data_IF_006254731773
#
_entry.id   IF_006254731773
#
_cell.length_a   1.000
_cell.length_b   1.000
_cell.length_c   1.000
_cell.angle_alpha   90.00
_cell.angle_beta   90.00
_cell.angle_gamma   90.00
#
_symmetry.space_group_name_H-M   'P 1'
#
loop_
_entity.id
_entity.type
_entity.pdbx_description
1 polymer ?
#
# COMPACT_ATOMS: atom_id res chain seq x y z
N UNK A 1 11.49 -32.37 -6.67
CA UNK A 1 11.25 -31.20 -7.12
C UNK A 1 11.24 -30.79 -6.29
N UNK A 2 12.07 -29.21 -5.80
CA UNK A 2 11.66 -28.33 -4.64
C UNK A 2 10.93 -27.05 -5.07
N UNK A 3 9.60 -26.74 -4.14
CA UNK A 3 9.35 -25.48 -4.40
C UNK A 3 10.15 -24.74 -4.57
N UNK A 4 11.00 -24.50 -3.60
CA UNK A 4 12.22 -23.32 -3.73
C UNK A 4 13.44 -23.34 -4.76
N UNK A 5 13.31 -24.17 -5.11
CA UNK A 5 13.77 -24.52 -6.53
C UNK A 5 12.80 -23.73 -8.04
N UNK A 6 11.91 -23.97 -8.16
CA UNK A 6 10.94 -23.54 -8.68
C UNK A 6 10.31 -22.03 -8.75
N UNK A 7 10.39 -21.45 -7.26
CA UNK A 7 10.52 -20.03 -6.56
C UNK A 7 11.41 -19.07 -7.15
N UNK A 8 12.57 -19.92 -6.90
CA UNK A 8 14.21 -19.24 -7.51
C UNK A 8 14.38 -19.28 -8.96
N UNK A 9 13.94 -20.41 -9.42
CA UNK A 9 13.93 -20.36 -10.86
C UNK A 9 12.85 -18.77 -11.39
N UNK A 10 11.81 -18.82 -10.96
CA UNK A 10 10.17 -18.27 -11.24
C UNK A 10 10.99 -16.44 -11.04
N UNK A 11 11.90 -16.43 -9.96
CA UNK A 11 12.25 -14.79 -9.25
C UNK A 11 13.74 -14.77 -10.64
N UNK A 12 14.32 -15.37 -10.95
CA UNK A 12 16.02 -15.15 -11.98
C UNK A 12 15.26 -15.08 -13.27
N UNK A 13 13.80 -15.76 -13.82
CA UNK A 13 13.17 -15.16 -15.09
C UNK A 13 12.52 -13.88 -14.98
N UNK A 14 12.76 -13.72 -13.68
CA UNK A 14 11.42 -11.88 -13.59
C UNK A 14 10.00 -12.06 -13.87
N UNK A 15 9.68 -13.15 -13.26
CA UNK A 15 8.02 -13.33 -13.59
C UNK A 15 7.70 -12.93 -12.21
N UNK A 16 6.19 -12.55 -12.41
CA UNK A 16 5.70 -11.46 -11.36
C UNK A 16 4.61 -12.85 -10.67
N UNK A 17 4.31 -13.65 -11.05
CA UNK A 17 3.81 -15.51 -10.34
C UNK A 17 4.19 -16.36 -11.22
N UNK A 18 4.40 -17.59 -10.04
CA UNK A 18 4.01 -18.85 -10.49
C UNK A 18 3.38 -19.48 -10.58
N UNK A 19 2.33 -20.26 -11.04
CA UNK A 19 1.54 -20.68 -11.13
C UNK A 19 1.89 -22.65 -11.19
N UNK A 20 1.30 -23.22 -9.92
CA UNK A 20 1.07 -24.42 -9.81
C UNK A 20 -0.33 -25.07 -9.73
N UNK A 21 -0.55 -25.73 -10.80
CA UNK A 21 -2.13 -26.56 -11.08
C UNK A 21 -2.11 -27.95 -11.18
N UNK A 22 -2.94 -28.66 -10.68
CA UNK A 22 -3.01 -30.04 -10.68
C UNK A 22 -2.95 -30.41 -12.26
N UNK A 23 -2.47 -31.19 -12.80
CA UNK A 23 -3.21 -31.76 -14.11
C UNK A 23 -1.88 -31.46 -15.02
N UNK A 24 -1.40 -30.15 -14.96
CA UNK A 24 -0.08 -29.24 -15.75
C UNK A 24 0.95 -29.04 -15.29
N UNK A 25 2.01 -28.96 -15.81
CA UNK A 25 3.46 -28.11 -15.57
C UNK A 25 3.30 -26.89 -14.86
N UNK A 26 4.37 -26.70 -14.32
CA UNK A 26 4.63 -25.04 -13.46
C UNK A 26 4.45 -24.54 -14.77
N UNK A 27 3.72 -23.14 -14.31
CA UNK A 27 3.64 -21.99 -15.50
C UNK A 27 4.08 -20.63 -15.00
N UNK A 28 4.66 -19.66 -15.03
CA UNK A 28 4.91 -18.45 -15.04
C UNK A 28 4.32 -17.18 -15.80
N UNK A 29 4.39 -16.01 -14.90
CA UNK A 29 3.78 -15.31 -15.39
C UNK A 29 4.85 -14.12 -16.01
N UNK A 30 5.29 -13.92 -17.08
CA UNK A 30 6.39 -12.85 -17.37
C UNK A 30 5.50 -11.82 -18.71
N UNK A 31 6.12 -10.96 -17.88
CA UNK A 31 5.53 -9.60 -18.89
C UNK A 31 3.92 -9.71 -19.37
N UNK A 32 3.22 -10.31 -18.34
CA UNK A 32 1.63 -9.88 -18.65
C UNK A 32 0.62 -11.47 -18.86
N UNK A 33 2.14 -12.32 -19.73
CA UNK A 33 1.44 -13.54 -20.23
C UNK A 33 2.20 -14.70 -19.68
N UNK A 34 1.32 -15.84 -19.29
CA UNK A 34 1.21 -16.87 -18.78
C UNK A 34 2.24 -17.98 -19.56
N UNK A 35 3.58 -18.51 -19.38
CA UNK A 35 4.37 -19.40 -19.80
C UNK A 35 4.52 -20.65 -19.37
N UNK A 36 4.57 -22.00 -19.96
CA UNK A 36 4.96 -22.88 -19.33
C UNK A 36 6.41 -23.11 -19.43
N UNK A 37 6.69 -23.68 -17.99
CA UNK A 37 7.77 -24.50 -17.55
C UNK A 37 8.35 -25.36 -18.20
N UNK A 38 9.25 -25.82 -18.93
CA UNK A 38 9.58 -26.97 -19.51
C UNK A 38 9.89 -28.27 -18.34
N UNK A 39 8.97 -28.73 -17.75
CA UNK A 39 9.00 -29.94 -16.75
C UNK A 39 7.83 -30.40 -17.09
N UNK A 40 7.56 -31.83 -16.59
CA UNK A 40 6.66 -32.37 -16.37
C UNK A 40 5.14 -31.83 -15.94
N UNK A 41 4.41 -32.69 -16.33
CA UNK A 41 3.03 -32.04 -15.49
C UNK A 41 2.82 -32.64 -14.15
N UNK A 42 2.22 -31.58 -12.88
CA UNK A 42 2.01 -32.27 -12.09
C UNK A 42 1.11 -33.02 -11.06
N UNK A 43 0.81 -34.10 -10.86
CA UNK A 43 -0.54 -34.49 -10.45
C UNK A 43 -0.71 -34.02 -9.04
N UNK A 44 -1.96 -34.00 -8.77
CA UNK A 44 -2.99 -33.33 -7.25
C UNK A 44 -1.85 -33.63 -5.91
N UNK A 45 -1.44 -34.70 -5.80
CA UNK A 45 -0.37 -35.55 -4.86
C UNK A 45 0.56 -34.82 -4.70
N UNK A 46 1.76 -34.24 -6.05
CA UNK A 46 2.77 -33.39 -6.14
C UNK A 46 2.09 -32.56 -5.62
N UNK A 47 1.50 -31.67 -6.74
CA UNK A 47 1.13 -30.40 -6.03
C UNK A 47 0.60 -29.75 -4.77
N UNK A 48 -0.19 -30.73 -4.10
CA UNK A 48 -0.40 -30.78 -2.46
C UNK A 48 0.34 -30.83 -1.86
N UNK A 49 1.38 -31.39 -1.96
CA UNK A 49 3.42 -31.97 -1.38
C UNK A 49 3.62 -30.50 -1.33
N UNK A 50 3.97 -29.92 -2.56
CA UNK A 50 4.59 -28.63 -2.85
C UNK A 50 4.06 -27.25 -1.86
N UNK A 51 2.58 -27.85 -1.67
CA UNK A 51 2.18 -26.40 -1.07
C UNK A 51 2.04 -26.63 0.54
N UNK A 52 1.69 -27.71 1.17
CA UNK A 52 2.12 -28.28 2.51
C UNK A 52 3.22 -27.74 2.58
N UNK A 53 4.40 -28.17 1.85
CA UNK A 53 5.93 -28.19 2.23
C UNK A 53 6.10 -26.65 3.07
N UNK A 54 5.39 -25.39 2.31
CA UNK A 54 5.62 -23.77 2.97
C UNK A 54 4.81 -23.79 3.58
N UNK A 55 3.58 -24.63 4.44
CA UNK A 55 2.63 -24.17 5.46
C UNK A 55 3.24 -24.69 6.91
N UNK A 56 2.28 -23.62 7.82
CA UNK A 56 2.49 -23.88 9.12
C UNK A 56 1.38 -24.79 9.29
N UNK A 57 1.46 -25.38 10.45
CA UNK A 57 0.21 -26.35 11.12
C UNK A 57 -1.39 -25.29 10.84
N UNK A 58 -1.47 -24.01 11.13
CA UNK A 58 -2.27 -23.48 11.24
C UNK A 58 -2.74 -23.11 9.67
N UNK A 59 -2.35 -22.71 8.89
CA UNK A 59 -2.28 -23.01 7.23
C UNK A 59 -2.72 -23.92 6.75
N UNK A 60 -2.05 -25.25 7.11
CA UNK A 60 -2.44 -26.48 6.72
C UNK A 60 -4.39 -27.12 6.94
N UNK A 61 -4.17 -26.72 8.23
CA UNK A 61 -5.65 -26.78 8.96
C UNK A 61 -6.79 -25.54 8.27
N UNK A 62 -6.34 -24.78 8.28
CA UNK A 62 -7.28 -23.45 7.02
C UNK A 62 -7.58 -24.43 5.42
N UNK A 63 -6.18 -24.45 4.89
CA UNK A 63 -6.44 -25.01 3.38
C UNK A 63 -7.48 -26.23 3.95
N UNK A 64 -7.18 -27.36 4.62
CA UNK A 64 -8.43 -28.50 4.52
C UNK A 64 -9.92 -28.26 5.07
N UNK A 65 -9.73 -26.98 5.79
CA UNK A 65 -11.36 -26.77 6.22
C UNK A 65 -12.35 -25.71 5.22
N UNK A 66 -11.34 -24.80 4.86
CA UNK A 66 -11.72 -23.71 3.49
C UNK A 66 -11.52 -24.07 2.55
N UNK A 67 -10.92 -25.30 1.99
CA UNK A 67 -9.98 -25.47 0.77
C UNK A 67 -9.56 -24.26 -0.42
N UNK A 68 -9.06 -23.06 0.54
CA UNK A 68 -8.94 -22.29 -0.08
C UNK A 68 -7.77 -21.36 1.70
N UNK A 69 -6.62 -20.77 0.72
CA UNK A 69 -6.01 -20.03 1.98
C UNK A 69 -4.56 -18.76 1.56
N UNK A 70 -4.33 -17.68 1.72
CA UNK A 70 -3.48 -16.99 1.57
C UNK A 70 -2.63 -16.84 2.56
N UNK A 71 -1.49 -16.69 2.17
CA UNK A 71 -0.32 -16.48 3.41
C UNK A 71 0.58 -15.74 2.85
N UNK A 72 1.96 -15.56 3.48
CA UNK A 72 2.79 -15.22 2.95
C UNK A 72 4.43 -16.29 3.12
N UNK A 73 4.98 -15.94 2.00
CA UNK A 73 6.21 -17.38 2.09
C UNK A 73 7.72 -16.33 1.85
N UNK A 74 8.46 -16.44 2.60
CA UNK A 74 9.95 -16.21 2.28
C UNK A 74 10.89 -17.54 1.61
N UNK A 75 11.53 -16.96 0.38
CA UNK A 75 12.80 -18.01 0.32
C UNK A 75 13.99 -16.68 0.61
N UNK A 76 15.00 -17.03 1.89
CA UNK A 76 16.13 -16.90 1.78
C UNK A 76 17.08 -16.38 0.90
N UNK A 77 17.49 -15.19 0.48
CA UNK A 77 18.57 -14.72 -0.39
C UNK A 77 17.61 -14.94 -1.93
N UNK A 78 16.37 -15.22 -2.21
CA UNK A 78 15.49 -14.80 -3.26
C UNK A 78 14.73 -14.20 -2.93
N UNK A 79 13.65 -14.27 -2.67
CA UNK A 79 12.70 -13.19 -2.85
C UNK A 79 11.48 -13.68 -1.52
N UNK A 80 10.26 -12.71 -1.40
CA UNK A 80 8.80 -12.97 -0.99
C UNK A 80 8.15 -12.97 -1.28
N UNK A 81 7.18 -14.32 -1.00
CA UNK A 81 6.14 -14.69 -2.39
C UNK A 81 4.90 -14.18 -1.27
N UNK A 82 4.04 -13.89 -1.76
CA UNK A 82 2.06 -13.79 -1.48
C UNK A 82 1.82 -14.81 -2.50
N UNK A 83 1.39 -16.02 -1.67
CA UNK A 83 0.90 -16.98 -1.81
C UNK A 83 -0.92 -17.48 -1.73
N UNK A 84 -1.45 -17.45 -2.62
CA UNK A 84 -3.05 -18.08 -2.76
C UNK A 84 -2.74 -19.41 -2.67
N UNK A 85 -3.31 -20.27 -2.44
CA UNK A 85 -3.40 -21.67 -2.36
C UNK A 85 -5.29 -22.18 -2.33
N UNK A 86 -5.29 -23.14 -3.42
CA UNK A 86 -7.10 -23.20 -3.73
C UNK A 86 -7.13 -24.69 -4.26
N UNK A 87 -8.52 -25.27 -3.93
CA UNK A 87 -8.91 -26.40 -4.76
C UNK A 87 -9.71 -25.84 -5.88
N UNK A 88 -9.08 -26.62 -7.07
CA UNK A 88 -10.32 -26.95 -8.82
C UNK A 88 -9.93 -28.42 -8.72
N UNK A 89 -11.43 -28.20 -10.26
CA UNK A 89 -11.78 -29.42 -10.02
C UNK A 89 -10.42 -30.67 -10.81
N UNK A 90 -9.28 -30.47 -10.64
CA UNK A 90 -8.45 -31.28 -10.85
C UNK A 90 -7.49 -31.49 -10.03
N UNK A 91 -7.78 -30.76 -8.88
CA UNK A 91 -7.11 -31.32 -7.58
C UNK A 91 -6.48 -29.50 -6.69
N UNK A 92 -4.84 -29.62 -6.17
CA UNK A 92 -4.72 -28.47 -5.58
C UNK A 92 -4.01 -27.38 -6.75
N UNK A 93 -4.09 -26.29 -6.27
CA UNK A 93 -3.39 -25.27 -7.29
C UNK A 93 -2.72 -24.23 -6.59
N UNK A 94 -2.06 -23.48 -6.77
CA UNK A 94 -1.62 -22.22 -5.92
C UNK A 94 -0.97 -21.09 -7.15
N UNK A 95 -0.77 -19.86 -6.51
CA UNK A 95 -0.64 -18.94 -7.40
C UNK A 95 0.81 -17.64 -5.97
N UNK A 96 1.77 -17.96 -6.77
CA UNK A 96 2.56 -17.58 -5.91
C UNK A 96 3.07 -15.99 -6.53
N UNK A 97 2.67 -15.46 -6.00
CA UNK A 97 2.95 -13.48 -6.33
C UNK A 97 4.66 -13.16 -5.92
N UNK A 98 5.22 -12.77 -6.23
CA UNK A 98 6.91 -12.17 -6.43
C UNK A 98 6.40 -10.98 -5.49
N UNK A 99 6.93 -10.80 -4.05
CA UNK A 99 6.84 -9.67 -3.97
C UNK A 99 8.47 -8.26 -3.85
N UNK A 100 7.90 -7.29 -4.75
CA UNK A 100 9.81 -6.37 -4.78
C UNK A 100 10.48 -6.82 -3.67
N UNK A 101 11.79 -7.21 -3.99
CA UNK A 101 12.76 -6.75 -2.64
C UNK A 101 13.27 -5.32 -2.87
N UNK A 102 13.38 -4.97 -3.78
CA UNK A 102 13.75 -3.23 -4.13
C UNK A 102 12.65 -2.22 -4.09
N UNK A 103 13.06 -1.62 -2.57
CA UNK A 103 12.60 -0.21 -2.30
C UNK A 103 13.08 0.89 -3.12
N UNK A 104 12.06 1.46 -4.35
CA UNK A 104 12.31 2.27 -4.82
C UNK A 104 12.18 3.71 -3.92
N UNK A 105 13.45 4.90 -4.39
CA UNK A 105 13.59 6.17 -3.67
C UNK A 105 12.57 7.21 -4.03
N UNK A 106 12.36 7.99 -3.55
CA UNK A 106 11.48 9.42 -4.17
C UNK A 106 12.15 9.97 -5.55
N UNK A 107 13.44 9.67 -5.09
CA UNK A 107 14.01 10.76 -6.60
C UNK A 107 13.91 9.37 -8.12
N UNK A 108 13.73 8.06 -7.84
CA UNK A 108 13.55 6.78 -8.67
C UNK A 108 12.01 7.09 -9.09
N UNK A 109 11.07 8.02 -8.15
CA UNK A 109 9.38 8.11 -8.90
C UNK A 109 9.38 9.41 -9.43
N UNK A 110 10.45 10.03 -9.06
CA UNK A 110 10.11 11.58 -9.50
C UNK A 110 8.70 12.44 -8.51
N UNK A 111 9.20 12.18 -7.33
CA UNK A 111 8.37 12.49 -5.98
C UNK A 111 9.09 13.89 -6.43
N UNK A 112 7.99 14.84 -5.43
CA UNK A 112 8.75 16.37 -5.42
C UNK A 112 9.26 16.85 -3.49
N UNK A 113 9.41 17.58 -3.92
CA UNK A 113 9.71 18.22 -2.02
C UNK A 113 8.88 18.39 -1.32
N UNK A 114 7.34 18.04 -1.57
CA UNK A 114 6.74 18.16 -0.99
C UNK A 114 6.50 16.62 -0.07
N UNK A 115 6.74 15.58 -0.70
CA UNK A 115 6.41 14.32 -0.13
C UNK A 115 7.70 14.24 1.07
N UNK A 116 9.16 15.22 0.81
CA UNK A 116 10.16 15.01 1.94
C UNK A 116 10.00 15.65 2.77
N UNK A 117 9.03 16.99 2.74
CA UNK A 117 8.55 17.73 3.33
C UNK A 117 7.54 17.08 4.74
N UNK A 118 6.70 16.03 3.75
CA UNK A 118 5.62 15.31 4.48
C UNK A 118 6.41 14.57 5.51
N UNK A 119 7.51 13.78 5.22
CA UNK A 119 8.28 12.56 5.77
C UNK A 119 8.69 13.23 6.86
N UNK A 120 8.91 14.66 6.99
CA UNK A 120 10.19 15.28 7.87
C UNK A 120 8.99 15.79 9.15
N UNK A 121 7.56 15.87 9.06
CA UNK A 121 6.99 16.42 10.48
C UNK A 121 7.08 15.33 11.61
N UNK A 122 7.01 16.13 12.71
CA UNK A 122 7.31 15.00 13.97
C UNK A 122 6.25 14.38 14.18
N UNK A 123 5.34 14.70 14.32
CA UNK A 123 3.78 14.17 14.60
C UNK A 123 2.08 14.20 13.84
N UNK A 124 1.62 13.48 13.66
CA UNK A 124 0.18 13.66 13.41
C UNK A 124 -0.11 12.72 12.08
N UNK A 125 -1.15 12.91 11.45
CA UNK A 125 -1.45 11.90 10.29
C UNK A 125 -1.49 12.22 8.73
N UNK A 126 -0.96 11.13 7.93
CA UNK A 126 -0.47 11.27 6.73
C UNK A 126 -1.34 10.21 5.75
N UNK A 127 -2.24 10.58 4.89
CA UNK A 127 -2.89 9.73 4.23
C UNK A 127 -2.81 9.60 2.91
N UNK A 128 -2.40 7.97 2.53
CA UNK A 128 -1.83 7.77 0.82
C UNK A 128 -3.25 7.07 0.59
N UNK A 129 -3.69 7.62 -0.16
CA UNK A 129 -5.36 7.08 -0.91
C UNK A 129 -5.44 6.74 -2.48
N UNK A 130 -6.28 6.30 -2.87
CA UNK A 130 -6.49 5.63 -4.24
C UNK A 130 -6.49 4.26 -4.38
N UNK A 131 -7.67 3.70 -5.98
CA UNK A 131 -8.16 2.46 -5.76
C UNK A 131 -6.74 1.66 -5.81
N UNK A 132 -7.51 0.20 -5.93
CA UNK A 132 -6.44 -0.97 -5.46
C UNK A 132 -5.33 -0.89 -6.92
N UNK A 133 -4.57 -0.74 -6.87
CA UNK A 133 -3.56 -1.20 -7.60
C UNK A 133 -2.93 0.63 -7.81
N UNK A 134 -3.17 1.64 -7.32
CA UNK A 134 -2.43 2.68 -7.82
C UNK A 134 -1.16 3.28 -7.23
N UNK A 135 -0.50 2.26 -6.43
CA UNK A 135 0.98 2.28 -6.15
C UNK A 135 1.28 3.09 -4.85
N UNK A 136 -0.04 3.01 -4.25
CA UNK A 136 -0.32 3.43 -2.31
C UNK A 136 1.31 2.38 -1.90
N UNK A 137 1.70 1.68 -2.06
CA UNK A 137 2.05 0.84 -1.31
C UNK A 137 3.75 1.37 -1.66
N UNK A 138 3.75 1.45 -2.67
CA UNK A 138 5.31 2.19 -3.59
C UNK A 138 6.19 3.89 -2.92
N UNK A 139 4.72 4.28 -2.87
CA UNK A 139 4.69 5.39 -2.16
C UNK A 139 5.18 5.57 -1.12
N UNK A 140 4.63 4.86 -0.36
CA UNK A 140 4.61 4.79 1.23
C UNK A 140 5.89 4.49 1.50
N UNK A 141 6.40 3.19 0.56
CA UNK A 141 8.07 2.50 0.74
C UNK A 141 8.79 3.64 0.70
N UNK A 142 8.64 4.26 -0.18
CA UNK A 142 9.60 5.45 -0.90
C UNK A 142 9.96 6.33 0.63
N UNK A 143 8.87 7.03 1.19
CA UNK A 143 8.25 7.73 1.70
C UNK A 143 9.09 7.22 3.14
N UNK A 144 9.16 5.70 3.30
CA UNK A 144 9.51 5.32 4.60
C UNK A 144 10.83 5.34 4.63
N UNK A 145 11.24 4.80 3.19
CA UNK A 145 13.20 4.65 3.50
C UNK A 145 13.82 5.88 3.01
N UNK A 146 12.86 7.08 2.79
CA UNK A 146 13.77 8.51 2.98
C UNK A 146 13.57 8.74 4.41
N UNK A 147 12.85 8.31 5.56
CA UNK A 147 12.92 8.34 7.01
C UNK A 147 14.17 7.39 7.27
N UNK A 148 13.96 6.45 6.96
CA UNK A 148 15.27 5.23 6.97
C UNK A 148 16.39 5.46 7.14
N UNK A 149 16.94 6.52 5.79
CA UNK A 149 17.96 6.97 5.61
C UNK A 149 18.43 8.11 6.49
N UNK A 150 17.75 8.76 6.79
CA UNK A 150 18.43 10.25 7.44
C UNK A 150 17.78 10.06 8.67
N UNK A 151 17.25 9.64 9.38
CA UNK A 151 16.45 9.71 10.76
C UNK A 151 16.98 8.89 11.68
N UNK A 152 17.24 8.68 13.21
CA UNK A 152 17.19 7.71 13.83
C UNK A 152 15.89 7.20 14.81
N UNK A 153 15.02 6.88 14.09
CA UNK A 153 13.42 6.63 14.57
C UNK A 153 13.09 5.26 14.72
N UNK A 154 12.27 4.61 15.17
CA UNK A 154 11.99 3.17 15.23
C UNK A 154 10.29 3.73 14.71
N UNK A 155 10.38 3.01 13.15
CA UNK A 155 9.56 2.57 12.63
C UNK A 155 8.68 1.36 12.92
N UNK A 156 7.65 1.57 13.05
CA UNK A 156 6.99 0.34 13.36
C UNK A 156 5.35 0.09 11.97
N UNK A 157 5.45 -0.96 11.14
CA UNK A 157 4.70 -1.48 10.46
C UNK A 157 3.59 -2.43 10.60
N UNK A 158 2.55 -2.22 10.43
CA UNK A 158 1.26 -3.37 10.90
C UNK A 158 0.47 -3.65 9.05
N UNK A 159 0.70 -4.77 8.04
CA UNK A 159 0.60 -5.02 7.13
C UNK A 159 -0.03 -6.10 6.47
N UNK A 160 -1.19 -6.21 5.39
CA UNK A 160 -1.69 -7.75 5.38
C UNK A 160 -2.19 -7.46 3.96
N UNK A 161 -0.75 -8.11 3.27
CA UNK A 161 0.35 -8.60 3.91
C UNK A 161 1.76 -7.62 3.94
N UNK A 162 2.58 -7.77 3.88
CA UNK A 162 3.65 -7.09 4.09
C UNK A 162 4.40 -7.20 2.25
N UNK A 163 4.53 -5.75 1.69
CA UNK A 163 4.63 -5.57 0.26
C UNK A 163 5.93 -5.63 0.11
N UNK A 164 6.91 -4.69 0.79
CA UNK A 164 8.21 -4.06 1.05
C UNK A 164 9.08 -4.34 1.69
N UNK A 165 10.36 -5.04 2.14
CA UNK A 165 10.83 -5.15 3.49
C UNK A 165 11.72 -4.29 3.26
N UNK A 166 11.75 -3.81 4.31
CA UNK A 166 12.76 -2.74 4.91
C UNK A 166 13.91 -3.12 6.03
N UNK A 167 14.94 -3.21 5.69
CA UNK A 167 15.98 -3.17 5.82
C UNK A 167 16.56 -1.99 6.94
N UNK A 168 16.91 -2.17 8.66
CA UNK A 168 16.71 -0.86 8.98
C UNK A 168 18.15 -0.31 8.76
N UNK A 169 18.56 1.23 8.43
CA UNK A 169 19.60 1.89 8.01
C UNK A 169 19.77 2.71 9.01
N UNK A 170 19.31 4.00 9.48
CA UNK A 170 19.53 4.43 10.63
C UNK A 170 18.03 4.25 11.35
N UNK A 171 17.31 4.17 11.23
CA UNK A 171 16.47 3.69 12.21
C UNK A 171 15.96 2.09 12.12
N UNK A 172 15.77 1.74 13.19
CA UNK A 172 14.89 0.59 13.49
C UNK A 172 13.66 0.40 13.03
N UNK A 173 13.69 -0.55 12.12
CA UNK A 173 12.45 -1.17 11.44
C UNK A 173 11.62 -2.12 11.96
N UNK A 174 10.67 -2.49 12.46
CA UNK A 174 9.81 -3.72 12.50
C UNK A 174 8.43 -3.69 11.91
N UNK A 175 8.79 -4.37 10.81
CA UNK A 175 7.42 -4.75 10.30
C UNK A 175 6.57 -6.21 10.78
N UNK A 176 5.34 -5.88 11.02
CA UNK A 176 4.43 -6.80 11.37
C UNK A 176 2.87 -7.12 10.43
N UNK A 177 3.43 -8.54 10.28
CA UNK A 177 2.24 -9.10 9.30
C UNK A 177 0.90 -9.83 10.03
N UNK A 178 -0.24 -9.17 9.74
CA UNK A 178 -1.90 -9.69 9.88
C UNK A 178 -1.43 -10.75 9.85
N UNK A 179 -2.22 -11.92 10.52
CA UNK A 179 -2.36 -13.44 10.20
C UNK A 179 -0.77 -14.07 11.03
N UNK A 180 0.13 -13.35 10.65
CA UNK A 180 1.61 -14.36 10.87
C UNK A 180 2.14 -13.60 12.06
N UNK A 181 2.15 -12.29 12.56
CA UNK A 181 2.85 -11.45 13.72
C UNK A 181 2.05 -10.99 14.32
N UNK A 182 0.40 -10.81 13.99
CA UNK A 182 -0.62 -10.46 14.82
C UNK A 182 -1.27 -10.87 14.31
N UNK A 183 -2.92 -10.57 15.05
CA UNK A 183 -4.17 -10.90 14.78
C UNK A 183 -4.73 -10.21 13.97
N UNK A 184 -4.62 -8.97 13.81
CA UNK A 184 -5.27 -8.14 13.23
C UNK A 184 -4.64 -6.45 13.33
N UNK A 185 -4.95 -5.61 12.83
CA UNK A 185 -4.27 -3.99 12.70
C UNK A 185 -4.82 -3.72 14.11
N UNK A 186 -5.70 -3.85 15.14
CA UNK A 186 -6.37 -3.21 15.95
C UNK A 186 -5.64 -3.89 16.99
N UNK A 187 -5.44 -4.51 17.34
CA UNK A 187 -4.96 -5.45 17.91
C UNK A 187 -3.43 -5.25 18.09
N UNK A 188 -2.30 -5.00 16.92
CA UNK A 188 -1.67 -4.74 16.65
C UNK A 188 -1.25 -2.82 17.08
N UNK A 189 -1.95 -1.95 16.60
CA UNK A 189 -2.00 -0.69 17.26
C UNK A 189 -2.12 -0.74 18.77
N UNK A 190 -3.33 -0.95 19.42
CA UNK A 190 -2.94 -0.93 20.73
C UNK A 190 -1.94 -1.55 21.37
N UNK A 191 -1.11 -2.73 20.56
CA UNK A 191 0.28 -2.76 21.06
C UNK A 191 1.00 -2.19 21.13
N UNK A 192 1.30 -1.49 19.47
CA UNK A 192 2.18 -0.30 18.81
C UNK A 192 2.59 0.91 20.09
N UNK A 193 1.46 1.51 20.71
CA UNK A 193 1.45 2.62 21.82
C UNK A 193 2.62 1.72 23.00
N UNK A 194 3.09 0.84 23.22
CA UNK A 194 4.09 0.07 24.18
C UNK A 194 4.97 -0.25 23.65
N UNK A 195 5.63 -0.42 22.03
CA UNK A 195 6.43 -0.42 21.56
C UNK A 195 7.44 0.72 21.37
N UNK A 196 7.09 1.72 21.69
CA UNK A 196 8.06 2.78 21.38
C UNK A 196 8.81 3.48 19.81
N UNK A 197 7.25 3.42 19.22
CA UNK A 197 7.52 3.91 17.86
C UNK A 197 7.78 5.11 17.89
N UNK A 198 8.29 5.90 17.18
CA UNK A 198 7.93 7.65 16.48
C UNK A 198 7.47 7.11 15.13
N UNK A 199 7.38 6.58 14.34
CA UNK A 199 6.48 6.21 13.49
C UNK A 199 5.18 4.92 12.95
N UNK A 200 4.09 5.15 12.72
CA UNK A 200 3.89 3.76 12.91
C UNK A 200 3.23 4.04 11.19
N UNK A 201 3.03 3.13 10.89
CA UNK A 201 2.52 2.37 8.85
C UNK A 201 1.31 1.28 9.53
N UNK A 202 0.27 1.81 9.20
CA UNK A 202 -1.42 1.23 9.17
C UNK A 202 -1.15 1.03 7.81
N UNK A 203 -1.25 -0.51 7.53
CA UNK A 203 -1.13 -0.65 5.85
C UNK A 203 -2.39 -0.26 5.09
N UNK A 204 -3.70 -0.57 5.65
CA UNK A 204 -5.10 -0.26 5.46
C UNK A 204 -5.95 -0.06 6.70
N UNK A 205 -7.19 1.22 6.67
CA UNK A 205 -8.16 1.63 7.45
C UNK A 205 -8.92 1.26 7.30
N UNK A 206 -9.74 0.12 7.18
CA UNK A 206 -10.65 -0.13 7.21
C UNK A 206 -11.97 -0.11 8.24
N UNK A 207 -11.70 -0.61 9.35
CA UNK A 207 -12.90 -0.79 10.02
C UNK A 207 -12.27 0.73 11.69
N UNK A 208 -13.92 0.82 11.90
CA UNK A 208 -14.03 2.42 13.01
C UNK A 208 -12.92 2.09 13.69
N UNK A 209 -12.86 1.10 14.79
CA UNK A 209 -11.75 0.50 15.54
C UNK A 209 -9.90 1.24 15.22
N UNK A 210 -9.67 1.00 14.35
CA UNK A 210 -8.13 0.61 13.22
C UNK A 210 -7.77 2.37 13.18
N UNK A 211 -9.20 2.94 12.80
CA UNK A 211 -9.28 4.76 12.47
C UNK A 211 -9.40 4.91 13.68
N UNK A 212 -9.90 5.01 14.61
CA UNK A 212 -10.04 5.35 15.99
C UNK A 212 -8.49 5.65 16.86
N UNK A 213 -7.82 4.38 16.63
CA UNK A 213 -6.18 4.01 17.13
C UNK A 213 -5.41 4.92 16.33
N UNK A 214 -5.53 4.96 15.08
CA UNK A 214 -4.64 6.16 13.98
C UNK A 214 -4.77 7.60 14.77
N UNK A 215 -6.00 7.43 14.96
CA UNK A 215 -6.37 9.01 14.94
C UNK A 215 -5.43 9.50 16.62
N UNK A 216 -5.71 8.52 17.42
CA UNK A 216 -5.17 8.25 19.00
C UNK A 216 -3.52 8.52 18.97
N UNK A 217 -3.32 7.66 18.20
CA UNK A 217 -1.62 7.89 18.14
C UNK A 217 -1.34 8.67 17.63
N UNK A 218 -2.14 9.70 16.50
CA UNK A 218 -1.38 10.55 15.73
C UNK A 218 -1.23 11.65 16.30
N UNK A 219 -2.55 11.80 17.26
CA UNK A 219 -2.73 12.84 18.37
C UNK A 219 -1.92 12.61 19.57
N UNK A 220 -1.49 11.65 19.82
CA UNK A 220 -0.71 11.02 21.59
C UNK A 220 1.07 11.39 20.88
N UNK A 221 1.23 12.00 19.54
CA UNK A 221 2.76 12.03 19.00
C UNK A 221 3.54 11.44 18.36
N UNK A 222 2.77 10.52 17.74
CA UNK A 222 3.24 9.62 16.77
C UNK A 222 3.46 10.42 15.12
N UNK A 223 3.95 9.47 14.70
CA UNK A 223 3.91 10.49 12.82
C UNK A 223 3.42 8.81 12.49
N UNK A 224 2.03 9.10 12.24
CA UNK A 224 1.28 7.59 11.43
C UNK A 224 0.71 8.09 10.01
N UNK A 225 1.02 7.09 9.43
CA UNK A 225 0.95 6.78 7.79
C UNK A 225 -0.31 5.77 7.79
N UNK A 226 -1.62 5.99 7.04
CA UNK A 226 -2.45 4.96 6.68
C UNK A 226 -2.69 5.31 5.16
N UNK A 227 -3.60 4.15 4.42
CA UNK A 227 -4.37 3.96 3.34
C UNK A 227 -5.55 3.59 3.60
N UNK A 228 -6.45 4.39 2.33
CA UNK A 228 -7.60 3.92 2.24
C UNK A 228 -7.89 4.19 0.89
N UNK A 229 -8.67 3.56 0.15
CA UNK A 229 -9.54 3.42 -1.21
C UNK A 229 -10.30 4.31 -1.96
N UNK A 230 -10.20 5.52 -1.09
CA UNK A 230 -10.84 6.94 -1.47
C UNK A 230 -9.81 7.50 -2.74
N UNK A 231 -10.84 8.35 -3.78
CA UNK A 231 -10.17 8.85 -5.16
C UNK A 231 -9.70 10.35 -5.10
N UNK A 232 -9.91 10.77 -3.79
CA UNK A 232 -9.69 12.43 -3.41
C UNK A 232 -9.87 12.57 -2.07
N UNK A 233 -8.50 13.59 -2.05
CA UNK A 233 -8.82 13.59 -0.47
C UNK A 233 -10.19 14.46 -0.06
N UNK A 234 -10.98 15.24 -0.35
CA UNK A 234 -12.27 15.22 -0.34
C UNK A 234 -13.26 14.66 0.20
N UNK A 235 -13.34 12.99 -0.11
CA UNK A 235 -13.75 12.01 -0.25
C UNK A 235 -13.06 11.27 0.99
N UNK A 236 -11.94 11.36 1.14
CA UNK A 236 -10.43 10.65 2.24
C UNK A 236 -11.71 11.01 3.93
N UNK A 237 -11.39 12.48 3.81
CA UNK A 237 -12.37 12.99 5.21
C UNK A 237 -13.45 12.51 5.30
N UNK A 238 -14.56 12.18 3.92
CA UNK A 238 -15.95 12.14 4.43
C UNK A 238 -15.75 10.98 4.93
N UNK A 239 -14.70 9.59 4.37
CA UNK A 239 -14.86 8.07 4.84
C UNK A 239 -14.31 8.18 6.10
N UNK A 240 -13.28 8.97 6.67
CA UNK A 240 -12.81 8.49 7.75
C UNK A 240 -14.41 8.97 8.85
N UNK A 241 -14.22 10.08 8.65
CA UNK A 241 -15.59 10.59 9.72
C UNK A 241 -17.24 9.83 9.45
N UNK A 242 -17.63 9.17 8.33
CA UNK A 242 -18.13 8.46 8.28
C UNK A 242 -18.63 7.24 8.92
N UNK A 243 -17.28 6.53 9.02
CA UNK A 243 -17.24 5.45 9.98
C UNK A 243 -17.80 5.65 11.34
N UNK A 244 -17.89 6.70 11.86
CA UNK A 244 -18.41 6.95 13.13
C UNK A 244 -19.65 6.90 13.41
N UNK A 245 -20.40 6.80 14.35
CA UNK A 245 -21.78 7.16 14.94
C UNK A 245 -21.66 8.74 15.08
N UNK A 246 -23.01 9.10 14.56
CA UNK A 246 -23.42 10.47 14.38
C UNK A 246 -22.96 11.50 15.62
N UNK A 247 -23.02 10.66 16.93
CA UNK A 247 -22.81 11.03 18.10
C UNK A 247 -21.33 11.73 18.72
N UNK A 248 -20.42 10.73 17.74
CA UNK A 248 -19.13 10.74 17.61
C UNK A 248 -18.52 12.06 16.51
N UNK A 249 -19.03 11.97 15.48
CA UNK A 249 -18.24 12.91 14.42
C UNK A 249 -17.85 14.17 14.35
N UNK A 250 -18.24 14.80 15.43
CA UNK A 250 -17.63 15.98 15.91
C UNK A 250 -16.94 16.21 16.64
N UNK A 251 -16.34 15.16 17.24
CA UNK A 251 -14.87 14.91 18.17
C UNK A 251 -14.02 14.79 17.04
N UNK A 252 -14.61 13.31 16.19
CA UNK A 252 -13.41 12.94 15.13
C UNK A 252 -13.03 14.06 14.12
N UNK A 253 -13.76 14.69 13.90
CA UNK A 253 -13.50 16.21 13.05
C UNK A 253 -12.37 16.92 14.04
N UNK A 254 -12.68 17.65 14.82
CA UNK A 254 -11.82 18.04 15.63
C UNK A 254 -10.53 17.21 16.00
N UNK A 255 -10.32 15.77 16.18
CA UNK A 255 -9.43 14.91 16.16
C UNK A 255 -8.62 15.28 15.14
N UNK A 256 -9.41 15.03 13.85
CA UNK A 256 -8.19 15.01 12.68
C UNK A 256 -8.04 16.13 11.67
N UNK A 257 -8.90 16.86 12.13
CA UNK A 257 -8.55 18.57 12.08
C UNK A 257 -7.06 19.18 12.69
N UNK A 258 -6.58 18.34 13.97
CA UNK A 258 -5.64 18.69 14.40
C UNK A 258 -4.35 17.96 14.11
N UNK A 259 -4.96 16.56 14.09
CA UNK A 259 -3.55 15.94 13.81
C UNK A 259 -3.12 15.81 11.88
N UNK A 260 -3.91 15.73 11.05
CA UNK A 260 -3.54 15.83 10.13
C UNK A 260 -2.59 16.42 9.33
N UNK A 261 -1.68 16.05 8.63
CA UNK A 261 -0.62 16.75 8.18
C UNK A 261 -0.46 16.65 6.37
N UNK A 262 -1.30 15.54 5.66
CA UNK A 262 -1.50 15.50 4.45
C UNK A 262 -2.82 14.27 3.90
N UNK A 263 -3.22 14.84 2.88
CA UNK A 263 -3.56 13.71 2.10
C UNK A 263 -3.40 13.41 0.99
N UNK A 264 -2.58 12.36 0.23
CA UNK A 264 -2.44 12.53 -0.80
C UNK A 264 -3.11 11.31 -1.85
N UNK A 265 -3.97 11.81 -2.34
CA UNK A 265 -4.93 10.91 -3.39
C UNK A 265 -4.07 10.59 -4.63
N UNK A 266 -4.02 9.00 -5.11
CA UNK A 266 -2.97 8.82 -6.36
C UNK A 266 -3.29 8.07 -7.08
N UNK A 267 -3.15 8.03 -8.29
CA UNK A 267 -3.69 7.07 -9.46
C UNK A 267 -2.71 6.94 -10.37
N UNK A 268 -2.60 5.79 -11.26
CA UNK A 268 -1.66 5.28 -12.02
C UNK A 268 -1.68 5.53 -13.54
N UNK A 269 -0.92 6.40 -14.69
CA UNK A 269 -1.14 6.27 -15.76
C UNK A 269 -0.14 5.84 -16.46
N UNK A 270 -0.36 5.34 -17.77
CA UNK A 270 1.23 4.87 -18.45
C UNK A 270 2.14 5.82 -18.99
N UNK A 271 2.99 5.41 -19.16
CA UNK A 271 4.36 7.18 -19.44
C UNK A 271 4.24 6.74 -20.67
N UNK A 272 4.31 7.45 -21.59
CA UNK A 272 4.78 7.27 -23.12
C UNK A 272 6.37 6.80 -23.11
N UNK A 273 6.74 5.66 -23.78
CA UNK A 273 7.65 4.97 -23.95
C UNK A 273 8.23 3.81 -22.68
N UNK A 274 7.07 3.70 -22.39
CA UNK A 274 6.99 2.17 -21.31
C UNK A 274 6.94 2.68 -20.03
N UNK A 275 6.79 1.62 -18.82
CA UNK A 275 6.26 1.70 -17.49
C UNK A 275 5.09 2.62 -17.16
N UNK A 276 5.10 3.03 -15.79
CA UNK A 276 4.00 3.64 -15.62
C UNK A 276 4.72 4.86 -14.53
N UNK A 277 3.77 5.91 -14.31
CA UNK A 277 3.86 7.41 -13.30
C UNK A 277 3.02 7.67 -12.26
N UNK A 278 2.97 7.92 -11.29
CA UNK A 278 1.51 8.41 -10.37
C UNK A 278 1.45 9.59 -10.62
N UNK A 279 0.37 10.10 -10.62
CA UNK A 279 -0.22 10.91 -10.68
C UNK A 279 -1.43 11.61 -9.19
N UNK A 280 -0.91 12.47 -8.65
CA UNK A 280 -1.15 12.98 -7.32
C UNK A 280 -2.46 14.00 -7.20
N UNK A 281 -3.36 13.73 -6.09
CA UNK A 281 -3.82 15.58 -5.69
C UNK A 281 -3.52 15.59 -4.29
N UNK A 282 -2.93 16.39 -3.68
CA UNK A 282 -2.05 16.68 -2.62
C UNK A 282 -2.63 17.93 -1.88
N UNK A 283 -3.38 17.50 -0.77
CA UNK A 283 -3.62 18.50 0.18
C UNK A 283 -2.77 18.27 1.38
N UNK A 284 -2.64 19.87 1.93
CA UNK A 284 -1.49 19.85 3.39
C UNK A 284 -2.80 19.81 4.54
N UNK A 285 -2.16 19.73 5.41
CA UNK A 285 -3.25 20.11 7.10
C UNK A 285 -2.79 21.48 7.07
N UNK A 286 -3.36 22.93 6.49
CA UNK A 286 -2.74 23.83 6.58
C UNK A 286 -4.30 24.07 8.10
N UNK A 287 -3.65 25.98 8.49
CA UNK A 287 -5.12 25.99 9.27
C UNK A 287 -6.30 26.13 8.07
N UNK A 288 -6.52 26.57 7.13
CA UNK A 288 -7.32 26.51 6.55
C UNK A 288 -8.26 25.33 6.10
N UNK A 289 -7.47 24.78 5.85
CA UNK A 289 -7.85 22.96 5.68
C UNK A 289 -8.29 22.36 7.00
N UNK A 290 -7.77 22.65 8.15
CA UNK A 290 -7.64 22.32 9.56
C UNK A 290 -9.46 22.94 10.08
N UNK A 291 -10.13 23.99 9.27
CA UNK A 291 -11.09 24.71 10.06
C UNK A 291 -11.97 24.31 8.63
N UNK A 292 -12.10 24.03 7.34
CA UNK A 292 -12.70 23.20 6.74
C UNK A 292 -13.24 21.69 7.30
N UNK A 293 -12.37 21.12 7.69
CA UNK A 293 -12.49 19.88 8.36
C UNK A 293 -13.63 19.95 9.77
N UNK A 294 -13.13 20.85 10.42
CA UNK A 294 -13.79 20.96 12.13
C UNK A 294 -15.06 21.36 11.73
N UNK A 295 -15.53 22.57 10.62
CA UNK A 295 -17.04 22.81 9.96
C UNK A 295 -17.74 21.89 9.43
N UNK A 296 -17.26 21.22 8.96
CA UNK A 296 -17.74 20.13 8.09
C UNK A 296 -18.05 20.52 6.34
N UNK A 297 -17.17 21.64 6.41
CA UNK A 297 -17.41 22.08 4.82
C UNK A 297 -16.12 21.59 3.51
N UNK A 298 -16.26 20.61 3.64
CA UNK A 298 -15.57 19.34 2.85
C UNK A 298 -15.16 19.89 1.38
N UNK A 299 -16.60 20.53 0.89
CA UNK A 299 -16.90 20.64 -0.54
C UNK A 299 -16.30 21.90 -0.72
N UNK A 300 -15.46 22.70 0.21
CA UNK A 300 -14.47 23.81 0.02
C UNK A 300 -13.46 23.43 -0.18
N UNK A 301 -12.72 22.07 0.33
CA UNK A 301 -11.65 21.59 0.34
C UNK A 301 -10.81 21.66 -1.48
N UNK A 302 -11.54 21.73 -2.39
CA UNK A 302 -11.12 21.65 -3.69
C UNK A 302 -9.80 23.03 -4.12
N UNK A 303 -11.58 23.78 -3.84
CA UNK A 303 -10.57 25.05 -3.76
C UNK A 303 -9.77 26.03 -3.25
N UNK A 304 -9.93 25.31 -1.98
CA UNK A 304 -8.48 25.42 -0.61
C UNK A 304 -6.83 24.42 -1.22
N UNK A 305 -7.58 23.42 -2.31
CA UNK A 305 -6.34 22.86 -2.85
C UNK A 305 -5.80 24.03 -3.88
N UNK A 306 -6.94 24.17 -4.61
CA UNK A 306 -6.07 25.27 -5.80
C UNK A 306 -5.82 26.26 -5.55
N UNK A 307 -6.12 26.92 -4.84
CA UNK A 307 -5.67 28.26 -4.41
C UNK A 307 -3.62 27.92 -3.12
N UNK A 308 -3.83 26.64 -2.62
CA UNK A 308 -2.69 26.21 -2.16
C UNK A 308 -1.53 25.78 -2.88
N UNK A 309 -1.32 26.44 -3.82
CA UNK A 309 -0.06 25.99 -4.41
C UNK A 309 1.34 25.75 -3.93
N UNK A 310 1.41 27.64 -3.34
CA UNK A 310 2.61 28.12 -2.37
C UNK A 310 3.13 26.83 -1.34
N UNK A 311 2.50 25.81 -0.94
CA UNK A 311 2.23 25.74 0.50
C UNK A 311 2.64 24.25 -0.08
N UNK A 312 2.39 23.77 -1.30
CA UNK A 312 2.95 22.51 -1.90
C UNK A 312 1.72 21.41 -2.34
N UNK A 313 0.58 22.19 -1.94
CA UNK A 313 -0.70 21.69 -2.48
C UNK A 313 -1.08 21.49 -3.87
N UNK A 314 -1.54 20.53 -4.59
CA UNK A 314 -1.51 20.47 -6.05
C UNK A 314 -3.29 19.78 -6.38
N UNK A 315 -3.67 20.00 -7.50
CA UNK A 315 -4.74 19.35 -7.74
C UNK A 315 -4.69 18.02 -8.54
N UNK A 316 -5.07 17.11 -8.90
CA UNK A 316 -4.69 15.55 -9.93
C UNK A 316 -4.66 16.39 -11.12
N UNK A 317 -5.74 17.42 -11.36
CA UNK A 317 -5.70 17.94 -12.83
C UNK A 317 -4.38 18.47 -12.85
N UNK A 318 -4.26 19.68 -11.98
CA UNK A 318 -2.91 20.77 -12.37
C UNK A 318 -1.81 19.42 -12.22
N UNK A 319 -1.52 18.45 -11.48
CA UNK A 319 -0.72 17.11 -11.86
C UNK A 319 -1.06 16.66 -13.07
N UNK A 320 -1.85 16.08 -13.77
CA UNK A 320 -2.00 15.48 -14.99
C UNK A 320 -1.43 16.77 -16.28
N UNK A 321 -1.64 17.77 -16.00
CA UNK A 321 -1.28 19.03 -16.85
C UNK A 321 0.43 19.04 -16.87
N UNK A 322 0.71 19.30 -16.01
CA UNK A 322 2.29 19.25 -15.27
C UNK A 322 2.52 17.85 -16.21
N UNK A 323 2.52 16.43 -15.77
CA UNK A 323 2.69 15.42 -16.57
C UNK A 323 2.72 15.25 -18.50
N UNK A 324 1.72 15.91 -18.61
CA UNK A 324 1.34 16.18 -20.67
C UNK A 324 2.59 16.69 -20.76
N UNK A 325 2.49 18.02 -20.17
CA UNK A 325 3.60 18.92 -20.53
C UNK A 325 4.85 18.64 -20.13
N UNK A 326 5.91 17.68 -19.63
CA UNK A 326 6.67 17.04 -19.81
C UNK A 326 6.82 15.56 -20.47
N UNK A 327 6.00 15.93 -21.24
CA UNK A 327 5.71 14.62 -22.08
C UNK A 327 6.02 13.13 -21.63
N UNK A 328 5.18 12.89 -20.65
CA UNK A 328 5.52 11.74 -19.94
C UNK A 328 4.17 11.08 -19.99
N UNK A 329 3.06 11.72 -20.20
CA UNK A 329 1.83 10.85 -20.55
C UNK A 329 1.11 11.75 -21.47
N UNK A 330 0.58 10.83 -22.60
CA UNK A 330 -0.68 11.65 -23.64
C UNK A 330 -1.49 12.27 -22.58
N UNK A 331 -2.35 13.24 -23.65
CA UNK A 331 -3.30 13.62 -23.39
C UNK A 331 -4.71 12.93 -23.20
N UNK A 332 -4.91 11.90 -23.53
CA UNK A 332 -5.58 10.78 -23.88
C UNK A 332 -5.54 10.26 -22.20
N UNK A 333 -4.50 9.63 -21.62
CA UNK A 333 -4.57 9.03 -20.75
C UNK A 333 -4.44 10.12 -19.50
N UNK A 334 -4.33 11.22 -19.85
CA UNK A 334 -4.78 11.92 -18.68
C UNK A 334 -5.85 12.60 -18.34
N UNK A 335 -6.74 13.02 -19.69
CA UNK A 335 -8.18 12.75 -20.19
C UNK A 335 -9.17 11.67 -19.61
N UNK A 336 -8.81 10.38 -19.52
CA UNK A 336 -9.50 9.63 -18.82
C UNK A 336 -9.41 9.94 -17.36
N UNK A 337 -8.41 9.65 -16.94
CA UNK A 337 -8.50 10.10 -15.20
C UNK A 337 -9.02 11.36 -14.51
N UNK A 338 -8.64 12.74 -15.39
CA UNK A 338 -9.00 13.99 -14.72
C UNK A 338 -10.03 14.11 -14.11
N UNK A 339 -10.31 15.33 -13.78
CA UNK A 339 -11.69 15.66 -12.69
C UNK A 339 -12.18 16.33 -13.42
N UNK A 340 -11.91 17.00 -14.73
CA UNK A 340 -12.60 17.65 -15.72
C UNK A 340 -12.01 17.33 -17.23
N UNK A 341 -12.45 16.24 -17.96
CA UNK A 341 -11.46 15.63 -19.14
C UNK A 341 -11.63 16.77 -20.07
N UNK A 342 -12.51 17.98 -20.15
CA UNK A 342 -12.69 19.03 -21.20
C UNK A 342 -11.67 19.81 -20.92
N UNK A 343 -10.51 19.51 -20.19
CA UNK A 343 -9.55 20.55 -20.15
C UNK A 343 -8.04 20.09 -20.48
N UNK A 344 -8.50 18.81 -20.98
CA UNK A 344 -7.32 18.18 -21.65
C UNK A 344 -7.40 17.90 -23.30
#
# INVERSE_FOLDING_TARGET
>A
MDITELLAFSAKQGASDLHLSAGLPPMIRVDGDVRRINLPALDHKQVHALIYDIMNDKQRKDFEEFLETDFSFEVPGVARFRVNAFNQNRGSGAVFRTIPSKVLSMEDLGMGEIFKKVSDVPRGLVLVTGPTGSGKSTTLAAMLDYINSNKYHHILTVEDPIEFVHESKKCLVNQREVHRDTHGFSEALRSALREDPDIILVGEMRDLETIRLALTAAETGHLVFGTLHTTSAAKTIDRVVDVFPAEEKSMVRSMLSESLQAVISQTLLKKIGGGRVAAHEIMIGTPAIRNLIREDKVAQMYSAIQTGGALGMETLDACLKRLVSKGLVSRESAREKAKTPENF
#
